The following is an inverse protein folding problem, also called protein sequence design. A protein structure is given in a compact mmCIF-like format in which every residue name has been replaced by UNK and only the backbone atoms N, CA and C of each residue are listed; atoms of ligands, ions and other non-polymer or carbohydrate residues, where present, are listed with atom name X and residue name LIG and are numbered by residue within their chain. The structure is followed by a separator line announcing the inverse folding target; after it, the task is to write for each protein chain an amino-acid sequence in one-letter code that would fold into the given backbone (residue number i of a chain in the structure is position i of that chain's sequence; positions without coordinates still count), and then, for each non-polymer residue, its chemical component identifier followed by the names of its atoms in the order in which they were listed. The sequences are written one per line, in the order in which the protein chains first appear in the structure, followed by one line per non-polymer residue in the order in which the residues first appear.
data_IF_243422930137
#
_entry.id   IF_243422930137
#
_cell.length_a   1.000
_cell.length_b   1.000
_cell.length_c   1.000
_cell.angle_alpha   90.00
_cell.angle_beta   90.00
_cell.angle_gamma   90.00
#
_symmetry.space_group_name_H-M   'P 1'
#
loop_
_entity.id
_entity.type
_entity.pdbx_description
1 polymer ?
#
# COMPACT_ATOMS: atom_id res chain seq x y z
N UNK A 1 46.68 -11.34 30.01
CA UNK A 1 47.15 -10.03 29.87
C UNK A 1 45.64 -9.36 29.30
N UNK A 2 45.16 -8.47 30.02
CA UNK A 2 43.73 -7.94 29.48
C UNK A 2 44.50 -6.78 28.21
N UNK A 3 43.19 -6.15 27.73
CA UNK A 3 42.76 -4.94 27.05
C UNK A 3 41.40 -5.05 26.88
N UNK A 4 40.32 -4.66 27.34
CA UNK A 4 38.88 -3.87 27.52
C UNK A 4 38.76 -2.86 26.34
N UNK A 5 38.26 -2.62 25.65
CA UNK A 5 37.62 -1.62 25.04
C UNK A 5 36.09 -1.31 24.79
N UNK A 6 35.95 -0.25 26.05
CA UNK A 6 34.51 -0.10 26.37
C UNK A 6 33.69 0.61 25.14
N UNK A 7 32.86 0.11 24.54
CA UNK A 7 31.86 0.56 23.84
C UNK A 7 30.84 1.20 24.81
N UNK A 8 30.31 2.73 24.52
CA UNK A 8 29.72 3.43 25.10
C UNK A 8 27.90 3.06 24.35
N UNK A 9 27.31 2.32 25.05
CA UNK A 9 25.93 2.90 24.33
C UNK A 9 24.65 3.42 24.31
N UNK A 10 24.54 4.29 23.13
CA UNK A 10 24.02 5.23 22.46
C UNK A 10 22.71 5.18 23.31
N UNK A 11 22.17 5.71 23.97
CA UNK A 11 20.79 6.17 24.80
C UNK A 11 19.78 6.61 23.62
N UNK A 12 18.45 5.55 23.72
CA UNK A 12 17.33 5.81 22.98
C UNK A 12 17.10 7.36 23.26
N UNK A 13 17.04 8.14 22.24
CA UNK A 13 16.05 9.48 22.70
C UNK A 13 14.74 9.56 22.63
N UNK A 14 13.80 9.71 24.24
CA UNK A 14 13.02 9.68 24.17
C UNK A 14 12.39 10.75 23.76
N UNK A 15 11.41 10.78 23.27
CA UNK A 15 10.55 11.65 22.20
C UNK A 15 9.15 11.72 23.24
N UNK A 16 9.21 12.44 24.59
CA UNK A 16 7.97 12.73 25.17
C UNK A 16 6.41 13.61 23.73
N UNK A 17 5.73 12.73 23.45
CA UNK A 17 3.91 13.62 23.61
C UNK A 17 3.16 14.09 24.99
N UNK A 18 3.13 15.08 24.35
CA UNK A 18 1.96 15.74 25.20
C UNK A 18 0.79 15.35 24.96
N UNK A 19 -0.05 15.36 25.42
CA UNK A 19 -1.17 14.74 25.38
C UNK A 19 -2.39 15.19 24.07
N UNK A 20 -3.36 14.29 23.42
CA UNK A 20 -3.67 14.72 22.58
C UNK A 20 -5.15 15.46 22.99
N UNK A 21 -5.50 16.73 22.23
CA UNK A 21 -6.66 17.52 22.41
C UNK A 21 -8.09 16.64 21.16
N UNK A 22 -8.90 16.26 21.86
CA UNK A 22 -9.77 16.10 21.44
C UNK A 22 -10.99 16.44 20.28
N UNK A 23 -10.07 17.34 19.61
CA UNK A 23 -11.00 17.94 18.36
C UNK A 23 -10.34 18.22 17.43
N UNK A 24 -10.38 18.28 15.65
CA UNK A 24 -9.88 18.41 14.74
C UNK A 24 -9.60 19.76 14.75
N UNK A 25 -10.20 20.69 15.36
CA UNK A 25 -10.14 21.91 15.29
C UNK A 25 -8.90 22.77 16.41
N UNK A 26 -8.69 22.00 17.15
CA UNK A 26 -7.77 22.01 18.40
C UNK A 26 -6.49 21.85 18.23
N UNK A 27 -6.50 20.98 17.06
CA UNK A 27 -4.89 20.53 16.74
C UNK A 27 -4.17 21.80 15.58
N UNK A 28 -4.84 22.35 15.35
CA UNK A 28 -4.30 23.44 14.23
C UNK A 28 -4.10 24.71 15.22
N UNK A 29 -4.30 25.23 16.61
CA UNK A 29 -4.40 26.30 16.86
C UNK A 29 -2.88 26.28 17.91
N UNK A 30 -1.44 25.91 17.68
CA UNK A 30 -0.21 26.07 18.71
C UNK A 30 0.21 27.14 18.36
N UNK A 31 0.63 28.41 19.11
CA UNK A 31 1.29 29.23 19.29
C UNK A 31 0.97 30.52 17.76
N UNK A 32 0.20 31.46 18.13
CA UNK A 32 -0.29 32.24 17.28
C UNK A 32 -0.01 33.77 17.61
N UNK A 33 1.24 34.09 17.18
CA UNK A 33 1.68 35.55 17.12
C UNK A 33 0.82 36.58 16.03
N UNK A 34 0.85 38.14 15.85
CA UNK A 34 0.44 38.77 15.04
C UNK A 34 0.60 38.54 12.92
N UNK A 35 1.32 37.78 13.04
CA UNK A 35 1.77 37.14 11.91
C UNK A 35 0.99 35.73 12.04
N UNK A 36 -0.01 35.20 12.36
CA UNK A 36 -0.18 33.71 13.08
C UNK A 36 -1.33 34.06 12.54
N UNK A 37 -2.50 35.18 12.25
CA UNK A 37 -3.63 35.11 11.61
C UNK A 37 -4.06 34.88 10.54
N UNK A 38 -2.80 35.03 9.01
CA UNK A 38 -3.35 34.29 7.82
C UNK A 38 -2.48 33.14 7.68
N UNK A 39 -1.53 32.76 8.67
CA UNK A 39 -0.54 31.22 8.20
C UNK A 39 -2.06 30.19 8.77
N UNK A 40 -2.79 30.41 9.88
CA UNK A 40 -3.93 30.18 10.89
C UNK A 40 -4.77 29.55 10.18
N UNK A 41 -5.34 30.64 9.33
CA UNK A 41 -6.55 30.86 8.16
C UNK A 41 -6.27 29.74 7.03
N UNK A 42 -5.32 30.18 6.41
CA UNK A 42 -4.45 29.39 5.35
C UNK A 42 -4.72 27.64 5.60
N UNK A 43 -3.98 27.43 6.96
CA UNK A 43 -4.22 25.97 7.46
C UNK A 43 -5.29 25.63 7.68
N UNK A 44 -6.75 26.37 7.87
CA UNK A 44 -7.84 25.77 8.14
C UNK A 44 -8.51 25.83 6.96
N UNK A 45 -8.54 26.85 5.99
CA UNK A 45 -8.89 26.80 4.74
C UNK A 45 -8.30 25.18 3.74
N UNK A 46 -7.04 24.87 3.83
CA UNK A 46 -6.56 23.81 3.58
C UNK A 46 -6.65 22.31 3.81
N UNK A 47 -7.47 22.76 5.12
CA UNK A 47 -8.26 21.26 6.04
C UNK A 47 -9.57 21.32 5.48
N UNK A 48 -9.91 22.47 5.39
CA UNK A 48 -11.80 22.32 4.91
C UNK A 48 -11.78 21.46 3.15
N UNK A 49 -10.72 22.50 2.35
CA UNK A 49 -10.69 21.87 1.12
C UNK A 49 -10.10 20.19 0.96
N UNK A 50 -9.11 20.22 1.56
CA UNK A 50 -9.15 18.53 2.44
C UNK A 50 -9.84 17.01 2.22
N UNK A 51 -11.10 18.09 3.59
CA UNK A 51 -12.14 17.25 3.85
C UNK A 51 -13.03 17.14 2.89
N UNK A 52 -13.02 18.38 1.69
CA UNK A 52 -14.20 18.32 1.14
C UNK A 52 -13.74 17.57 -0.04
N UNK A 53 -11.99 17.23 -0.33
CA UNK A 53 -11.84 16.25 -1.37
C UNK A 53 -12.45 15.04 -0.98
N UNK A 54 -12.06 14.83 0.49
CA UNK A 54 -12.58 13.34 0.97
C UNK A 54 -14.02 12.86 1.13
N UNK A 55 -14.33 13.82 0.94
CA UNK A 55 -16.51 13.94 0.86
C UNK A 55 -16.53 13.28 -0.45
N UNK A 56 -16.38 14.19 -1.80
CA UNK A 56 -16.72 14.14 -3.15
C UNK A 56 -15.66 12.80 -3.86
N UNK A 57 -15.04 11.81 -3.35
CA UNK A 57 -14.21 11.81 -3.86
C UNK A 57 -14.00 9.84 -2.70
N UNK A 58 -13.46 8.61 -3.15
CA UNK A 58 -13.20 7.21 -2.05
C UNK A 58 -11.71 7.46 -2.18
N UNK A 59 -11.16 8.12 -0.74
CA UNK A 59 -9.88 7.60 -0.51
C UNK A 59 -9.42 6.13 -0.40
N UNK A 60 -8.42 6.11 -0.80
CA UNK A 60 -8.00 4.13 -1.25
C UNK A 60 -6.67 4.36 -0.50
N UNK A 61 -6.16 3.93 0.32
CA UNK A 61 -4.79 3.34 0.39
C UNK A 61 -4.99 1.73 -0.41
N UNK A 62 -3.66 1.99 -1.76
CA UNK A 62 -4.27 0.47 -2.46
C UNK A 62 -3.37 -0.51 -2.23
N UNK A 63 -2.34 -0.64 -0.78
CA UNK A 63 -2.17 -1.09 -0.25
C UNK A 63 -1.01 -1.08 1.26
N UNK A 64 -1.71 -2.02 2.09
CA UNK A 64 -1.23 -2.12 3.43
C UNK A 64 -1.57 -3.38 4.38
N UNK A 65 -0.87 -3.24 5.67
CA UNK A 65 -0.76 -4.16 6.59
C UNK A 65 -1.27 -3.99 7.69
N UNK A 66 -2.58 -3.86 7.59
CA UNK A 66 -3.15 -4.03 9.29
C UNK A 66 -3.32 -4.73 10.27
N UNK A 67 -3.14 -5.12 11.80
CA UNK A 67 -3.19 -5.61 11.99
C UNK A 67 -2.05 -7.04 11.85
N UNK A 68 -2.48 -8.08 12.18
CA UNK A 68 -1.64 -9.35 11.52
C UNK A 68 -1.79 -9.74 10.53
N UNK A 69 -1.92 -8.90 9.62
CA UNK A 69 -2.30 -9.81 7.93
C UNK A 69 -0.74 -9.11 7.27
N UNK A 70 0.08 -8.20 7.96
CA UNK A 70 1.51 -8.47 7.32
C UNK A 70 2.58 -9.38 8.12
N UNK A 71 4.02 -9.20 7.82
CA UNK A 71 5.06 -10.14 8.05
C UNK A 71 5.08 -10.38 9.93
N UNK A 72 4.71 -9.26 10.57
CA UNK A 72 4.67 -9.29 11.76
C UNK A 72 3.26 -9.55 12.17
N UNK A 73 3.44 -10.55 13.20
CA UNK A 73 2.10 -11.17 14.15
C UNK A 73 1.63 -10.23 15.05
N UNK A 74 2.77 -9.09 15.34
CA UNK A 74 1.79 -7.98 16.77
C UNK A 74 0.92 -7.37 16.03
N UNK A 75 0.15 -7.42 17.14
CA UNK A 75 -1.22 -6.26 16.69
C UNK A 75 -0.84 -5.15 17.06
N UNK A 76 -1.77 -4.08 16.20
CA UNK A 76 -1.36 -3.12 15.88
C UNK A 76 -0.97 -2.36 17.96
N UNK A 77 -0.48 -1.48 18.42
CA UNK A 77 -0.24 -1.50 19.93
C UNK A 77 -1.98 -0.19 20.11
N UNK A 78 -2.06 0.22 19.15
CA UNK A 78 -3.18 0.96 19.44
C UNK A 78 -4.44 1.52 18.57
N UNK A 79 -5.37 0.44 18.50
CA UNK A 79 -6.84 0.94 18.13
C UNK A 79 -6.79 -0.08 17.39
N UNK A 80 -8.40 0.07 16.60
CA UNK A 80 -8.94 -0.56 15.71
C UNK A 80 -8.80 0.01 14.64
N UNK A 81 -8.54 -0.49 13.25
CA UNK A 81 -8.57 -0.14 12.02
C UNK A 81 -9.64 1.12 11.63
N UNK A 82 -10.94 0.36 11.89
CA UNK A 82 -11.87 1.27 11.25
C UNK A 82 -11.68 2.37 12.24
N UNK A 83 -11.54 2.63 13.36
CA UNK A 83 -11.67 3.63 14.13
C UNK A 83 -10.04 4.76 13.57
N UNK A 84 -9.34 4.33 13.59
CA UNK A 84 -8.36 4.79 12.36
C UNK A 84 -8.71 5.27 10.82
N UNK A 85 -9.22 5.07 10.55
CA UNK A 85 -9.69 5.13 9.33
C UNK A 85 -11.21 6.35 9.39
N UNK A 86 -11.57 6.07 10.05
CA UNK A 86 -12.64 7.53 10.62
C UNK A 86 -12.07 8.34 11.08
N UNK A 87 -11.28 8.57 11.86
CA UNK A 87 -10.52 9.57 12.37
C UNK A 87 -9.90 10.65 11.27
N UNK A 88 -9.26 10.00 10.47
CA UNK A 88 -8.41 9.94 8.98
C UNK A 88 -9.02 10.76 7.87
N UNK A 89 -10.76 9.88 7.79
CA UNK A 89 -11.18 10.00 6.96
C UNK A 89 -11.19 9.71 5.56
N UNK A 90 -10.12 8.23 5.93
CA UNK A 90 -9.77 7.34 4.86
C UNK A 90 -10.94 6.15 4.69
N UNK A 91 -11.52 5.77 2.96
CA UNK A 91 -12.80 5.49 2.83
C UNK A 91 -12.19 4.10 2.86
N UNK A 92 -11.36 3.33 2.27
CA UNK A 92 -11.04 2.12 1.98
C UNK A 92 -9.61 2.01 2.24
N UNK A 93 -9.24 0.51 2.98
CA UNK A 93 -7.70 0.15 2.49
C UNK A 93 -8.02 -1.06 1.52
N UNK A 94 -6.68 -1.42 1.19
CA UNK A 94 -6.61 -2.94 0.42
C UNK A 94 -5.83 -3.42 1.39
N UNK A 95 -6.02 -4.26 2.49
CA UNK A 95 -5.43 -4.89 3.11
C UNK A 95 -4.89 -6.14 2.65
N UNK A 96 -3.78 -6.02 3.40
CA UNK A 96 -2.90 -7.31 2.34
C UNK A 96 -2.73 -8.21 3.15
N UNK A 97 -2.56 -10.03 3.20
CA UNK A 97 -2.17 -10.96 3.66
C UNK A 97 -1.03 -11.25 2.67
N UNK A 98 0.00 -11.80 3.85
CA UNK A 98 1.42 -12.24 3.50
C UNK A 98 1.33 -13.79 3.55
N UNK A 99 1.49 -14.34 2.08
CA UNK A 99 1.77 -15.76 2.80
C UNK A 99 2.97 -16.51 2.80
N UNK A 100 3.68 -15.81 2.20
CA UNK A 100 5.04 -16.42 1.95
C UNK A 100 5.61 -15.66 3.56
N UNK A 101 4.80 -15.05 4.23
CA UNK A 101 4.99 -14.53 5.69
C UNK A 101 6.08 -15.76 6.92
N UNK A 102 5.72 -16.82 6.79
CA UNK A 102 6.44 -17.70 7.75
C UNK A 102 7.58 -17.81 7.22
N UNK A 103 8.42 -17.82 6.09
CA UNK A 103 9.56 -17.97 5.37
C UNK A 103 10.36 -16.84 5.25
N UNK A 104 9.82 -15.67 5.87
CA UNK A 104 10.40 -14.54 5.78
C UNK A 104 11.38 -14.33 7.05
N UNK A 105 12.42 -13.35 6.75
CA UNK A 105 13.38 -13.15 7.90
C UNK A 105 14.47 -12.52 7.72
N UNK A 106 15.51 -11.92 8.18
CA UNK A 106 17.06 -10.91 7.74
C UNK A 106 17.89 -11.90 7.20
N UNK A 107 18.39 -11.93 5.86
CA UNK A 107 19.59 -12.92 5.35
C UNK A 107 20.85 -12.09 6.04
N UNK A 108 22.13 -12.54 6.03
CA UNK A 108 23.35 -12.44 6.36
C UNK A 108 23.53 -10.92 6.05
N UNK A 109 23.25 -9.93 5.12
CA UNK A 109 23.29 -8.55 4.84
C UNK A 109 22.29 -7.71 5.52
N UNK A 110 21.78 -8.72 6.59
CA UNK A 110 20.28 -7.92 6.96
C UNK A 110 18.82 -7.35 6.54
N UNK A 111 19.10 -7.94 5.22
CA UNK A 111 17.75 -7.35 3.89
C UNK A 111 16.74 -8.43 4.26
N UNK A 112 15.31 -8.06 4.05
CA UNK A 112 14.14 -9.33 4.68
C UNK A 112 14.04 -9.94 3.42
N UNK A 113 14.30 -11.08 3.48
CA UNK A 113 14.60 -12.08 2.47
C UNK A 113 13.55 -13.09 2.91
N UNK A 114 13.15 -14.57 2.23
CA UNK A 114 13.13 -15.80 2.31
C UNK A 114 14.36 -16.49 2.80
N UNK A 115 14.48 -17.13 4.15
CA UNK A 115 15.52 -17.67 4.36
C UNK A 115 15.54 -19.41 4.90
N UNK A 116 14.48 -19.80 4.52
CA UNK A 116 14.05 -21.38 4.11
C UNK A 116 12.80 -21.50 3.18
N UNK A 117 13.02 -22.62 2.75
CA UNK A 117 12.59 -23.46 1.97
C UNK A 117 10.70 -23.56 2.31
N UNK A 118 9.78 -23.11 1.96
CA UNK A 118 8.22 -24.23 2.41
C UNK A 118 8.39 -25.01 2.38
N UNK A 119 7.38 -25.96 3.27
CA UNK A 119 7.53 -27.19 3.20
C UNK A 119 5.78 -27.09 1.62
N UNK A 120 5.50 -28.30 1.54
CA UNK A 120 4.39 -28.59 0.57
C UNK A 120 2.77 -28.32 1.15
N UNK A 121 1.90 -27.46 0.92
CA UNK A 121 1.22 -26.83 1.35
C UNK A 121 1.12 -25.75 2.71
N UNK A 122 2.65 -25.39 3.07
CA UNK A 122 2.79 -24.50 4.06
C UNK A 122 2.10 -23.15 3.77
N UNK A 123 2.12 -22.81 2.52
CA UNK A 123 2.46 -21.26 2.08
C UNK A 123 0.31 -21.07 1.93
N UNK A 124 -0.06 -22.33 1.22
CA UNK A 124 -1.48 -22.02 1.49
C UNK A 124 -2.39 -22.56 2.74
N UNK A 125 -1.35 -22.80 3.22
CA UNK A 125 -2.26 -23.03 5.08
C UNK A 125 -2.27 -22.03 5.53
N UNK A 126 -1.24 -21.73 5.64
CA UNK A 126 -0.83 -19.97 5.84
C UNK A 126 -2.24 -18.76 5.59
N UNK A 127 -2.01 -18.96 4.47
CA UNK A 127 -3.42 -18.45 3.74
C UNK A 127 -4.11 -18.64 4.60
N UNK A 128 -4.59 -19.52 4.36
CA UNK A 128 -6.43 -19.84 4.86
C UNK A 128 -6.36 -19.28 6.48
N UNK A 129 -5.38 -19.64 7.16
CA UNK A 129 -5.19 -18.73 8.50
C UNK A 129 -5.31 -17.23 8.57
N UNK A 130 -4.76 -16.93 7.69
CA UNK A 130 -4.66 -14.98 7.34
C UNK A 130 -6.06 -14.69 7.00
N UNK A 131 -6.53 -15.44 6.20
CA UNK A 131 -7.80 -14.98 5.80
C UNK A 131 -8.85 -15.03 7.04
N UNK A 132 -8.64 -16.27 7.31
CA UNK A 132 -10.10 -16.77 8.91
C UNK A 132 -9.73 -15.24 9.72
N UNK A 133 -8.12 -14.80 9.86
CA UNK A 133 -8.58 -13.60 11.08
C UNK A 133 -8.90 -12.31 10.19
N UNK A 134 -8.47 -12.36 8.76
CA UNK A 134 -9.04 -11.27 8.30
C UNK A 134 -10.84 -10.83 8.20
N UNK A 135 -11.32 -12.41 8.37
CA UNK A 135 -12.94 -12.59 8.33
C UNK A 135 -12.97 -11.37 9.81
N UNK A 136 -12.72 -12.31 11.30
CA UNK A 136 -12.53 -11.72 11.97
C UNK A 136 -12.28 -10.56 12.44
N UNK A 137 -11.32 -9.64 12.19
CA UNK A 137 -11.15 -8.29 12.49
C UNK A 137 -11.99 -7.89 11.34
N UNK A 138 -12.82 -8.28 10.62
CA UNK A 138 -13.64 -7.39 9.53
C UNK A 138 -14.86 -7.10 10.34
N UNK A 139 -14.77 -8.42 11.31
CA UNK A 139 -16.32 -8.91 11.70
C UNK A 139 -16.47 -7.43 12.94
N UNK A 140 -15.22 -7.84 13.84
CA UNK A 140 -15.16 -7.24 14.85
C UNK A 140 -15.03 -5.26 15.13
N UNK A 141 -14.14 -5.17 14.14
CA UNK A 141 -13.84 -3.72 14.02
C UNK A 141 -15.06 -2.97 13.28
N UNK A 142 -16.22 -3.82 12.31
CA UNK A 142 -17.66 -3.09 11.79
C UNK A 142 -17.14 -2.27 10.57
N UNK A 143 -15.81 -3.49 9.66
CA UNK A 143 -15.67 -2.60 9.16
C UNK A 143 -16.71 -3.58 7.74
N UNK A 144 -16.08 -3.42 6.22
CA UNK A 144 -17.32 -3.58 5.18
C UNK A 144 -15.58 -4.36 4.01
N UNK A 145 -16.15 -5.67 4.20
CA UNK A 145 -15.38 -6.07 3.19
C UNK A 145 -16.26 -5.98 1.47
N UNK A 146 -15.26 -4.94 0.75
CA UNK A 146 -16.16 -4.63 -0.72
C UNK A 146 -15.56 -5.73 -1.32
N UNK A 147 -17.00 -5.90 -2.20
CA UNK A 147 -16.53 -7.40 -3.59
C UNK A 147 -16.63 -6.81 -4.94
N UNK A 148 -16.92 -5.20 -4.87
CA UNK A 148 -17.19 -4.96 -5.88
C UNK A 148 -16.94 -3.28 -5.97
N UNK A 149 -17.15 -1.95 -6.65
CA UNK A 149 -16.41 -0.57 -6.90
C UNK A 149 -18.31 0.06 -6.50
N UNK A 150 -18.94 -1.12 -6.68
CA UNK A 150 -20.39 -0.31 -5.87
C UNK A 150 -20.15 -0.48 -4.40
N UNK A 151 -19.85 -1.94 -3.82
CA UNK A 151 -19.75 -1.64 -2.73
C UNK A 151 -18.95 -1.40 -1.86
N UNK A 152 -18.09 0.00 -2.35
CA UNK A 152 -17.15 0.83 -2.00
C UNK A 152 -18.14 2.04 -2.03
N UNK A 153 -18.55 2.03 -3.54
CA UNK A 153 -19.53 3.23 -3.65
C UNK A 153 -20.57 3.69 -2.07
N UNK A 154 -21.27 2.67 -2.04
CA UNK A 154 -22.31 2.73 -0.86
C UNK A 154 -21.68 2.29 0.72
N UNK A 155 -20.42 1.77 1.09
CA UNK A 155 -19.84 2.20 2.18
C UNK A 155 -19.62 3.92 2.34
N UNK A 156 -18.73 4.33 1.16
CA UNK A 156 -18.46 5.61 1.78
C UNK A 156 -19.60 6.17 1.45
N UNK A 157 -20.86 6.01 0.71
CA UNK A 157 -22.49 6.86 1.08
C UNK A 157 -22.59 6.37 2.81
N UNK A 158 -22.46 5.84 3.07
CA UNK A 158 -22.96 5.53 4.40
C UNK A 158 -21.67 5.44 5.40
N UNK A 159 -20.90 6.81 4.99
CA UNK A 159 -19.73 6.88 6.31
C UNK A 159 -18.94 5.86 7.18
N UNK A 160 -19.13 4.04 6.21
CA UNK A 160 -18.67 3.20 7.02
C UNK A 160 -17.59 2.53 6.46
N UNK A 161 -16.07 2.74 7.00
CA UNK A 161 -14.96 2.02 6.39
C UNK A 161 -14.97 0.77 5.52
N UNK A 162 -14.36 0.48 4.53
CA UNK A 162 -14.39 -0.97 3.96
C UNK A 162 -13.16 -0.93 3.83
N UNK A 163 -12.54 -2.39 3.28
CA UNK A 163 -11.26 -3.26 3.06
C UNK A 163 -11.60 -3.72 2.00
N UNK A 164 -11.17 -4.00 0.52
CA UNK A 164 -10.35 -4.72 -0.40
C UNK A 164 -9.26 -5.70 0.37
N UNK A 165 -10.16 -7.21 0.25
CA UNK A 165 -9.21 -7.79 0.66
C UNK A 165 -8.10 -8.12 -0.40
N UNK A 166 -7.05 -8.25 -0.31
CA UNK A 166 -5.83 -8.67 -0.80
C UNK A 166 -4.68 -9.58 -0.46
N UNK A 167 -3.50 -9.93 -1.06
CA UNK A 167 -3.18 -11.01 -0.96
C UNK A 167 -1.46 -10.33 -2.03
N UNK A 168 -0.78 -10.73 -0.92
CA UNK A 168 0.75 -10.06 -1.34
C UNK A 168 1.51 -11.18 -1.28
N UNK A 169 1.94 -11.23 -3.10
CA UNK A 169 2.44 -12.81 -3.68
C UNK A 169 1.69 -14.26 -3.86
N UNK A 170 1.52 -14.50 -4.52
CA UNK A 170 0.50 -16.08 -5.06
C UNK A 170 1.31 -16.92 -4.81
N UNK A 171 2.49 -17.20 -3.75
CA UNK A 171 2.83 -18.24 -2.93
C UNK A 171 2.01 -19.07 -2.82
N UNK A 172 1.05 -18.71 -2.04
CA UNK A 172 -0.25 -20.17 -1.86
C UNK A 172 -0.64 -21.21 -3.20
N UNK A 173 -0.37 -20.85 -4.19
CA UNK A 173 -1.10 -21.40 -5.11
C UNK A 173 0.13 -22.59 -5.13
N UNK A 174 0.78 -22.63 -4.68
CA UNK A 174 1.99 -23.97 -5.58
C UNK A 174 1.39 -24.53 -6.60
N UNK A 175 1.35 -23.92 -7.99
CA UNK A 175 1.02 -24.21 -8.72
C UNK A 175 -0.03 -25.00 -9.14
N UNK A 176 -1.61 -25.08 -8.37
CA UNK A 176 -2.45 -25.17 -8.26
C UNK A 176 -3.39 -23.99 -8.68
N UNK A 177 -3.89 -23.69 -10.19
CA UNK A 177 -4.73 -22.33 -10.21
C UNK A 177 -5.86 -22.60 -9.79
N UNK A 178 -6.99 -23.18 -9.31
CA UNK A 178 -7.68 -23.72 -8.60
C UNK A 178 -7.67 -22.85 -7.78
N UNK A 179 -6.81 -22.66 -6.93
CA UNK A 179 -6.87 -21.65 -5.30
C UNK A 179 -7.07 -20.34 -5.75
N UNK A 180 -6.80 -19.98 -6.74
CA UNK A 180 -6.75 -18.85 -7.39
C UNK A 180 -8.79 -18.29 -7.67
N UNK A 181 -9.49 -19.40 -8.22
CA UNK A 181 -10.93 -19.35 -7.61
C UNK A 181 -11.35 -19.81 -6.59
N UNK A 182 -10.61 -20.62 -5.55
CA UNK A 182 -11.10 -20.32 -3.72
C UNK A 182 -10.99 -18.95 -3.28
N UNK A 183 -9.51 -18.47 -3.66
CA UNK A 183 -9.71 -16.93 -2.98
C UNK A 183 -10.52 -15.99 -3.72
N UNK A 184 -11.13 -15.81 -4.69
CA UNK A 184 -12.19 -15.20 -5.07
C UNK A 184 -13.78 -15.71 -4.80
N UNK A 185 -13.85 -16.77 -4.57
CA UNK A 185 -14.81 -17.15 -3.97
C UNK A 185 -15.13 -17.21 -2.16
N UNK A 186 -13.57 -16.55 -1.60
CA UNK A 186 -13.68 -16.28 -0.23
C UNK A 186 -13.52 -14.30 -0.09
N UNK A 187 -13.78 -13.39 -1.53
CA UNK A 187 -13.95 -12.43 -1.59
C UNK A 187 -12.55 -11.66 -1.48
N UNK A 188 -11.46 -11.99 -2.21
CA UNK A 188 -10.11 -11.64 -2.54
C UNK A 188 -10.88 -10.77 -3.51
N UNK A 189 -9.78 -10.04 -4.22
CA UNK A 189 -10.95 -8.82 -5.02
C UNK A 189 -9.38 -8.24 -5.64
N UNK A 190 -8.07 -8.39 -4.82
CA UNK A 190 -6.28 -7.61 -5.67
C UNK A 190 -5.91 -8.79 -4.93
N UNK A 191 -5.07 -9.16 -5.96
CA UNK A 191 -4.07 -10.40 -6.07
C UNK A 191 -2.35 -9.56 -6.55
N UNK A 192 -1.16 -9.63 -5.95
CA UNK A 192 -0.14 -9.29 -6.37
C UNK A 192 0.45 -10.52 -6.63
N UNK A 193 1.44 -10.90 -8.05
CA UNK A 193 1.44 -12.11 -8.25
C UNK A 193 3.22 -12.48 -7.85
N UNK A 194 4.10 -12.22 -6.98
CA UNK A 194 5.46 -12.00 -6.46
C UNK A 194 5.54 -11.34 -5.09
N UNK A 195 6.58 -11.90 -4.33
CA UNK A 195 6.15 -11.21 -3.20
C UNK A 195 8.03 -11.40 -3.09
N UNK A 196 8.54 -12.12 -1.94
CA UNK A 196 9.87 -12.38 -1.72
C UNK A 196 10.33 -13.43 -1.67
N UNK A 197 9.82 -14.45 -1.60
CA UNK A 197 9.81 -15.86 -1.78
C UNK A 197 9.77 -15.85 -3.32
N UNK A 198 11.24 -16.70 -4.14
CA UNK A 198 10.60 -17.51 -5.03
C UNK A 198 9.36 -18.47 -5.50
N UNK A 199 8.72 -18.46 -7.05
CA UNK A 199 7.62 -19.03 -6.95
C UNK A 199 7.43 -19.28 -8.66
N UNK A 200 6.40 -19.94 -9.06
CA UNK A 200 6.75 -20.15 -10.49
C UNK A 200 6.05 -19.01 -11.46
N UNK A 201 5.37 -17.93 -10.69
CA UNK A 201 4.98 -17.31 -11.55
C UNK A 201 6.09 -16.49 -12.31
N UNK A 202 6.83 -15.77 -11.48
CA UNK A 202 8.12 -14.98 -12.32
C UNK A 202 8.98 -14.55 -10.80
N UNK A 203 9.92 -13.47 -11.70
CA UNK A 203 11.12 -12.56 -11.09
C UNK A 203 10.85 -11.86 -9.86
N UNK A 204 11.22 -12.00 -8.95
CA UNK A 204 11.11 -10.47 -7.84
C UNK A 204 12.34 -9.20 -7.86
N UNK A 205 12.13 -8.27 -7.53
CA UNK A 205 13.05 -7.13 -7.68
C UNK A 205 14.06 -7.94 -7.00
N UNK A 206 14.05 -8.30 -5.54
CA UNK A 206 15.28 -8.74 -4.41
C UNK A 206 15.86 -9.99 -4.93
N UNK A 207 15.24 -10.76 -5.86
CA UNK A 207 15.78 -12.11 -5.59
C UNK A 207 16.52 -12.19 -7.00
N UNK A 208 16.91 -13.81 -6.59
CA UNK A 208 17.88 -14.20 -8.04
C UNK A 208 17.08 -13.93 -9.20
N UNK A 209 17.37 -13.95 -10.33
CA UNK A 209 16.63 -14.10 -11.39
C UNK A 209 17.14 -15.58 -12.16
N UNK A 210 15.84 -16.26 -12.09
CA UNK A 210 15.57 -18.05 -12.20
C UNK A 210 14.73 -17.86 -13.48
N UNK A 211 13.97 -17.17 -14.06
CA UNK A 211 12.85 -17.22 -15.06
C UNK A 211 13.11 -16.33 -16.46
N UNK A 212 13.46 -15.49 -15.96
CA UNK A 212 14.00 -14.49 -17.13
C UNK A 212 12.12 -13.70 -17.12
N UNK A 213 12.13 -13.53 -15.90
CA UNK A 213 10.99 -12.43 -16.00
C UNK A 213 9.64 -13.38 -15.98
N UNK A 214 8.38 -13.21 -16.33
CA UNK A 214 7.62 -14.26 -16.43
C UNK A 214 7.05 -15.01 -17.08
N UNK A 215 6.76 -16.55 -16.32
CA UNK A 215 6.65 -18.00 -17.14
C UNK A 215 5.34 -18.08 -17.82
N UNK A 216 5.42 -19.22 -18.41
CA UNK A 216 4.50 -19.51 -18.84
C UNK A 216 2.81 -19.80 -17.94
N UNK A 217 3.49 -20.13 -16.67
CA UNK A 217 2.57 -20.65 -15.44
C UNK A 217 1.81 -19.17 -15.43
N UNK A 218 2.77 -17.95 -14.72
CA UNK A 218 2.43 -16.44 -14.61
C UNK A 218 1.61 -16.07 -15.47
N UNK A 219 1.60 -16.39 -16.96
CA UNK A 219 0.61 -16.21 -18.01
C UNK A 219 -0.84 -16.75 -17.42
N UNK A 220 -0.66 -17.84 -17.43
CA UNK A 220 -2.27 -18.34 -17.29
C UNK A 220 -2.75 -17.75 -15.70
N UNK A 221 -1.80 -17.21 -14.62
CA UNK A 221 -2.14 -16.76 -13.52
C UNK A 221 -3.37 -15.61 -13.82
N UNK A 222 -1.92 -14.70 -14.53
CA UNK A 222 -2.31 -13.17 -15.15
C UNK A 222 -4.04 -12.88 -15.81
N UNK A 223 -4.23 -14.31 -16.97
CA UNK A 223 -5.31 -14.28 -17.93
C UNK A 223 -6.42 -14.78 -16.60
N UNK A 224 -6.38 -16.38 -15.86
CA UNK A 224 -7.02 -16.02 -14.85
C UNK A 224 -7.90 -15.13 -13.99
N UNK A 225 -7.01 -14.25 -13.43
CA UNK A 225 -6.85 -13.15 -12.89
C UNK A 225 -7.76 -12.11 -13.15
N UNK A 226 -7.49 -12.14 -14.66
CA UNK A 226 -8.69 -10.66 -15.43
C UNK A 226 -9.93 -11.65 -15.67
N UNK A 227 -9.70 -12.61 -15.83
CA UNK A 227 -11.36 -13.77 -16.26
C UNK A 227 -12.32 -13.11 -15.09
N UNK A 228 -11.72 -13.85 -14.06
CA UNK A 228 -12.12 -14.34 -12.45
C UNK A 228 -12.65 -12.78 -11.95
N UNK A 229 -11.98 -11.40 -12.46
CA UNK A 229 -11.90 -10.27 -11.83
C UNK A 229 -11.52 -9.85 -10.74
N UNK A 230 -9.99 -10.19 -10.74
CA UNK A 230 -9.40 -9.45 -9.76
C UNK A 230 -8.90 -8.04 -10.46
N UNK A 231 -8.15 -7.05 -9.46
CA UNK A 231 -7.27 -6.28 -9.47
C UNK A 231 -5.97 -7.30 -9.38
N UNK A 232 -5.02 -6.81 -10.75
CA UNK A 232 -3.78 -7.39 -10.97
C UNK A 232 -2.95 -6.83 -10.67
N UNK A 233 -1.94 -7.47 -9.59
CA UNK A 233 -0.83 -6.17 -9.05
C UNK A 233 0.44 -6.55 -9.00
N UNK A 234 1.31 -5.91 -10.13
CA UNK A 234 2.39 -6.37 -10.20
C UNK A 234 3.88 -5.80 -9.15
N UNK A 235 3.63 -5.24 -8.44
CA UNK A 235 4.42 -4.81 -7.38
C UNK A 235 5.44 -6.18 -6.94
N UNK A 236 6.64 -5.75 -6.32
CA UNK A 236 7.85 -6.34 -6.13
C UNK A 236 8.42 -7.31 -7.81
N UNK A 237 7.69 -7.21 -8.98
CA UNK A 237 7.98 -7.69 -10.44
C UNK A 237 9.38 -6.90 -10.90
N UNK A 238 9.93 -7.65 -11.07
CA UNK A 238 11.15 -7.21 -12.16
C UNK A 238 10.50 -6.52 -13.09
N UNK A 239 11.13 -5.39 -13.54
CA UNK A 239 10.85 -4.97 -14.92
C UNK A 239 10.59 -6.04 -15.94
N UNK A 240 11.33 -6.98 -16.68
CA UNK A 240 11.16 -7.65 -17.42
C UNK A 240 9.92 -8.74 -17.08
N UNK A 241 9.66 -8.86 -16.15
CA UNK A 241 8.31 -9.52 -15.97
C UNK A 241 7.25 -8.66 -15.92
N UNK A 242 7.09 -7.62 -15.61
CA UNK A 242 6.28 -6.19 -15.77
C UNK A 242 6.25 -6.38 -17.27
N UNK A 243 7.58 -6.06 -17.79
CA UNK A 243 7.08 -5.62 -19.74
C UNK A 243 6.38 -7.03 -20.14
N UNK A 244 6.73 -8.25 -19.52
CA UNK A 244 6.11 -9.31 -20.61
C UNK A 244 4.67 -9.46 -19.56
N UNK A 245 4.39 -9.10 -18.60
CA UNK A 245 2.95 -9.38 -18.14
C UNK A 245 1.92 -8.01 -18.78
N UNK A 246 2.64 -6.73 -19.56
CA UNK A 246 1.73 -5.78 -20.02
C UNK A 246 1.54 -6.24 -21.45
N UNK A 247 2.17 -7.37 -21.93
CA UNK A 247 2.27 -7.74 -23.42
C UNK A 247 0.60 -8.92 -22.92
N UNK A 248 0.30 -9.66 -21.61
CA UNK A 248 -0.56 -10.35 -21.49
C UNK A 248 -1.86 -9.74 -21.17
N UNK A 249 -1.91 -8.34 -20.40
CA UNK A 249 -2.59 -7.98 -19.95
C UNK A 249 -3.98 -7.87 -20.82
N UNK A 250 -5.09 -7.90 -20.61
CA UNK A 250 -6.42 -7.74 -21.16
C UNK A 250 -7.55 -6.35 -20.33
N UNK A 251 -6.56 -6.21 -18.59
CA UNK A 251 -7.18 -5.32 -17.82
C UNK A 251 -6.09 -4.39 -17.69
N UNK A 252 -6.13 -3.28 -16.27
CA UNK A 252 -5.62 -2.55 -16.13
C UNK A 252 -4.79 -2.81 -15.35
N UNK A 253 -3.06 -2.86 -15.16
CA UNK A 253 -2.75 -3.56 -13.95
C UNK A 253 -2.47 -2.32 -13.13
N UNK A 254 -2.17 -2.96 -11.98
CA UNK A 254 -1.57 -2.18 -10.45
C UNK A 254 -0.26 -2.76 -10.20
N UNK A 255 0.63 -1.15 -9.75
CA UNK A 255 1.74 -1.79 -9.27
C UNK A 255 1.57 -0.83 -7.48
N UNK A 256 1.38 -1.92 -6.76
CA UNK A 256 0.37 -1.30 -5.69
C UNK A 256 1.26 0.02 -4.52
N UNK A 257 2.99 -0.67 -4.21
CA UNK A 257 3.40 -0.11 -4.18
C UNK A 257 4.97 0.32 -3.90
N UNK A 258 5.83 1.29 -4.20
CA UNK A 258 6.80 1.38 -4.73
C UNK A 258 7.68 3.08 -4.33
N UNK A 259 8.73 3.08 -5.21
CA UNK A 259 9.33 4.53 -5.41
C UNK A 259 10.06 4.69 -6.89
N UNK A 260 10.08 5.86 -7.35
CA UNK A 260 11.13 6.35 -8.62
C UNK A 260 12.45 6.00 -8.29
N UNK A 261 13.51 4.91 -8.78
CA UNK A 261 14.52 4.76 -8.45
C UNK A 261 15.60 6.55 -8.84
N UNK A 262 16.30 6.72 -7.66
CA UNK A 262 16.74 7.92 -8.08
C UNK A 262 15.94 8.91 -7.37
N UNK A 263 15.15 8.69 -7.11
CA UNK A 263 14.21 10.00 -6.26
C UNK A 263 14.69 10.93 -5.21
N UNK A 264 14.18 12.27 -5.34
CA UNK A 264 15.65 13.15 -5.01
C UNK A 264 14.47 13.40 -3.39
N UNK A 265 13.55 12.93 -3.86
CA UNK A 265 12.25 13.53 -2.40
C UNK A 265 12.98 12.33 -1.68
N UNK A 266 12.99 10.96 -1.97
CA UNK A 266 13.25 9.79 -1.51
C UNK A 266 14.63 10.46 -0.54
N UNK A 267 15.72 10.54 -1.21
CA UNK A 267 16.94 10.75 -1.00
C UNK A 267 17.68 9.02 -0.94
N UNK A 268 18.62 8.78 -0.22
CA UNK A 268 19.02 7.24 -0.03
C UNK A 268 18.63 6.26 0.97
N UNK A 269 18.43 5.56 0.28
CA UNK A 269 17.41 4.54 1.47
C UNK A 269 17.96 2.89 0.90
N UNK A 270 17.84 2.21 1.80
CA UNK A 270 18.59 0.86 1.47
C UNK A 270 17.08 0.14 0.80
N UNK A 271 16.05 0.67 0.69
CA UNK A 271 15.28 -0.34 -0.20
C UNK A 271 15.35 0.36 -2.04
N UNK A 272 16.39 0.98 -2.23
CA UNK A 272 16.91 0.81 -3.41
C UNK A 272 16.46 -0.19 -4.75
N UNK A 273 16.80 -1.31 -4.20
CA UNK A 273 15.85 -2.59 -4.97
C UNK A 273 14.41 -2.43 -5.22
N UNK A 274 13.88 -1.91 -4.34
CA UNK A 274 12.73 -1.97 -4.47
C UNK A 274 12.22 -0.35 -5.46
N UNK A 275 12.85 0.25 -5.49
CA UNK A 275 12.41 1.18 -6.77
C UNK A 275 12.77 0.69 -7.93
N UNK A 276 11.74 1.80 -8.52
CA UNK A 276 11.46 1.50 -9.85
C UNK A 276 12.13 2.21 -11.41
N UNK A 277 12.20 1.81 -12.00
CA UNK A 277 12.71 2.61 -13.73
C UNK A 277 11.79 3.84 -14.24
N UNK A 278 11.85 4.74 -15.08
CA UNK A 278 11.18 5.01 -15.52
C UNK A 278 10.60 4.43 -16.88
N UNK A 279 11.13 3.55 -17.40
CA UNK A 279 10.30 2.54 -18.14
C UNK A 279 9.67 1.31 -18.01
N UNK A 280 9.80 1.09 -16.92
CA UNK A 280 9.12 0.22 -15.70
C UNK A 280 7.68 0.71 -15.42
N UNK A 281 7.36 2.27 -15.00
CA UNK A 281 6.45 3.22 -14.82
C UNK A 281 5.66 3.42 -16.03
N UNK A 282 6.16 3.71 -17.20
CA UNK A 282 5.71 3.59 -18.20
C UNK A 282 5.06 2.66 -18.71
N UNK A 283 5.27 1.32 -18.73
CA UNK A 283 4.66 -0.03 -18.77
C UNK A 283 3.54 -0.17 -18.16
N UNK A 284 3.68 0.29 -16.92
CA UNK A 284 2.20 -0.16 -15.70
C UNK A 284 0.94 1.24 -16.75
N UNK A 285 1.54 2.54 -16.71
CA UNK A 285 0.56 3.34 -17.13
C UNK A 285 0.20 3.23 -18.91
N UNK A 286 0.62 2.41 -19.75
CA UNK A 286 0.54 1.81 -20.96
C UNK A 286 -1.27 0.99 -20.91
N UNK A 287 -1.17 0.75 -19.95
CA UNK A 287 -2.09 -0.58 -19.16
C UNK A 287 -3.32 0.34 -19.36
N UNK A 288 -3.13 1.45 -18.97
CA UNK A 288 -4.66 2.22 -18.64
C UNK A 288 -4.33 2.39 -16.57
N UNK A 289 -3.10 1.74 -15.91
CA UNK A 289 -3.03 1.12 -14.65
C UNK A 289 -2.40 2.16 -13.46
N UNK A 290 -1.81 2.38 -12.66
CA UNK A 290 -1.77 3.11 -11.35
C UNK A 290 -0.43 2.68 -10.67
N UNK A 291 0.64 3.30 -10.35
CA UNK A 291 1.41 3.13 -9.42
C UNK A 291 1.31 3.77 -8.19
N UNK A 292 1.26 2.70 -6.96
CA UNK A 292 0.76 3.31 -5.81
C UNK A 292 2.66 4.16 -5.20
N UNK A 293 2.75 4.96 -4.49
CA UNK A 293 3.81 5.11 -3.99
C UNK A 293 3.83 5.16 -2.14
N UNK A 294 4.84 4.35 -1.93
CA UNK A 294 4.47 3.72 -0.62
C UNK A 294 5.27 4.93 0.38
N UNK A 295 4.91 4.74 1.56
CA UNK A 295 5.03 5.92 3.28
C UNK A 295 6.65 6.35 3.61
N UNK A 296 7.81 5.64 2.96
CA UNK A 296 9.15 5.44 2.80
C UNK A 296 10.20 6.66 3.14
N UNK A 297 9.34 7.90 2.94
CA UNK A 297 9.97 9.15 2.50
C UNK A 297 10.08 9.90 4.26
N UNK A 298 11.15 10.49 4.09
CA UNK A 298 11.51 11.36 5.53
C UNK A 298 10.56 12.32 5.91
N UNK A 299 9.47 12.76 5.26
CA UNK A 299 8.59 13.91 5.83
C UNK A 299 7.38 13.86 4.90
N UNK A 300 5.95 13.97 5.52
CA UNK A 300 5.12 14.74 4.61
C UNK A 300 5.41 14.91 3.18
N UNK A 301 5.87 16.26 3.45
CA UNK A 301 6.15 16.80 2.16
C UNK A 301 7.23 16.73 1.06
N UNK A 302 8.21 15.89 1.92
CA UNK A 302 8.94 14.25 0.89
C UNK A 302 7.97 13.75 -0.03
N UNK A 303 7.06 12.94 0.73
CA UNK A 303 6.26 12.30 0.01
C UNK A 303 4.94 12.73 -1.21
N UNK A 304 4.97 14.01 -0.83
CA UNK A 304 4.12 15.03 -2.19
C UNK A 304 4.85 15.19 -3.00
N UNK A 305 6.40 15.42 -2.78
CA UNK A 305 7.49 15.50 -3.86
C UNK A 305 7.88 14.23 -4.76
N UNK A 306 7.65 13.10 -4.25
CA UNK A 306 7.79 11.59 -4.67
C UNK A 306 6.56 11.41 -5.53
N UNK A 307 4.90 11.90 -5.24
CA UNK A 307 3.85 11.19 -5.66
C UNK A 307 4.26 12.43 -7.20
N UNK A 308 4.80 14.01 -7.09
CA UNK A 308 5.31 14.91 -8.02
C UNK A 308 6.27 14.07 -8.88
N UNK A 309 7.16 13.87 -8.90
CA UNK A 309 8.38 13.18 -9.74
C UNK A 309 7.56 11.99 -10.73
N UNK A 310 6.49 11.29 -9.66
CA UNK A 310 6.01 9.78 -10.14
C UNK A 310 5.16 10.34 -11.19
N UNK A 311 4.09 11.75 -11.12
CA UNK A 311 3.41 12.16 -11.95
C UNK A 311 3.97 12.76 -13.26
N UNK A 312 4.96 13.41 -12.97
CA UNK A 312 5.86 14.10 -14.02
C UNK A 312 5.95 13.12 -15.03
N UNK A 313 6.14 11.68 -14.86
CA UNK A 313 6.55 10.81 -15.63
C UNK A 313 5.36 10.39 -16.86
N UNK A 314 4.29 9.48 -15.22
CA UNK A 314 3.07 9.09 -16.07
C UNK A 314 2.03 9.59 -16.32
N UNK A 315 1.84 10.77 -15.49
CA UNK A 315 0.75 11.52 -15.46
C UNK A 315 -0.17 11.40 -14.34
N UNK A 316 -0.74 12.33 -13.26
CA UNK A 316 -2.03 12.30 -12.04
C UNK A 316 -2.80 10.68 -12.38
N UNK A 317 -2.98 10.56 -13.59
CA UNK A 317 -4.46 9.55 -13.65
C UNK A 317 -3.52 8.04 -13.69
N UNK A 318 -2.11 8.20 -13.55
CA UNK A 318 -1.51 6.67 -13.22
C UNK A 318 -0.70 6.53 -12.10
N UNK A 319 -1.33 7.69 -10.95
CA UNK A 319 -0.51 7.51 -9.49
C UNK A 319 -1.82 7.42 -8.66
N UNK A 320 -1.34 6.71 -7.43
CA UNK A 320 -1.87 6.42 -6.64
C UNK A 320 -1.30 6.33 -5.08
N UNK A 321 -1.90 6.39 -3.74
CA UNK A 321 -1.06 6.17 -2.58
C UNK A 321 -1.13 4.79 -2.53
N UNK A 322 -0.11 3.96 -2.37
CA UNK A 322 0.03 2.87 -1.83
C UNK A 322 1.03 2.36 -0.34
N UNK A 323 0.62 2.65 0.59
CA UNK A 323 1.64 3.37 1.59
C UNK A 323 2.03 1.66 2.03
N UNK A 324 1.72 0.86 2.16
CA UNK A 324 2.89 -0.23 2.37
C UNK A 324 3.16 -0.37 3.96
N UNK A 325 2.02 0.38 4.67
CA UNK A 325 2.42 0.24 6.37
C UNK A 325 1.68 -0.97 7.08
N UNK A 326 2.34 -0.92 8.32
CA UNK A 326 1.51 -1.89 9.46
C UNK A 326 0.84 -0.93 10.61
N UNK A 327 0.78 0.22 10.01
CA UNK A 327 -0.99 0.20 10.89
C UNK A 327 -0.10 1.22 12.05
N UNK A 328 1.31 1.76 12.21
CA UNK A 328 1.90 1.90 13.38
C UNK A 328 1.98 3.36 13.88
N UNK A 329 1.62 3.98 14.87
CA UNK A 329 1.60 5.11 15.42
C UNK A 329 2.78 5.69 15.28
N UNK A 330 3.01 6.64 14.19
CA UNK A 330 4.48 7.64 14.67
C UNK A 330 4.98 7.62 13.04
N UNK A 331 4.13 6.89 11.98
CA UNK A 331 4.70 7.13 10.84
C UNK A 331 4.71 8.19 9.84
N UNK A 332 4.73 8.36 9.09
CA UNK A 332 4.57 9.55 7.93
C UNK A 332 2.55 9.82 7.51
N UNK A 333 1.98 8.57 7.43
CA UNK A 333 0.69 8.11 6.90
C UNK A 333 0.12 7.26 7.78
N UNK A 334 0.37 7.62 9.07
CA UNK A 334 -0.85 7.00 10.09
C UNK A 334 -2.58 7.74 9.85
N UNK A 335 -3.28 6.58 9.50
CA UNK A 335 -4.33 6.68 9.25
C UNK A 335 -4.90 7.75 9.69
N UNK A 336 -5.29 7.82 11.18
CA UNK A 336 -5.83 9.16 11.71
C UNK A 336 -5.14 10.54 11.09
N UNK A 337 -4.07 10.50 10.48
CA UNK A 337 -3.39 11.36 9.50
C UNK A 337 -3.82 11.62 8.20
N UNK A 338 -4.31 10.98 8.02
CA UNK A 338 -4.81 10.74 5.92
C UNK A 338 -5.40 11.90 5.81
N UNK A 339 -6.39 13.01 6.21
CA UNK A 339 -6.97 14.22 6.10
C UNK A 339 -5.55 15.33 6.15
N UNK A 340 -4.50 15.11 6.37
CA UNK A 340 -3.20 15.95 6.36
C UNK A 340 -2.22 15.60 5.51
N UNK A 341 -2.60 13.91 4.76
CA UNK A 341 -1.77 13.95 3.91
C UNK A 341 -2.82 14.55 2.60
N UNK A 342 -4.17 14.68 2.16
CA UNK A 342 -4.78 14.93 1.46
C UNK A 342 -4.45 16.71 1.51
N UNK A 343 -4.35 17.59 2.38
CA UNK A 343 -3.83 18.82 2.38
C UNK A 343 -2.52 18.89 2.06
N UNK A 344 -1.79 18.10 2.58
CA UNK A 344 -0.06 18.42 2.06
C UNK A 344 -0.25 18.21 0.45
N UNK A 345 -1.10 17.59 -0.28
CA UNK A 345 -1.18 17.31 -1.85
C UNK A 345 -1.28 18.66 -2.34
N UNK A 346 -2.92 19.08 -1.65
CA UNK A 346 -3.18 20.62 -2.22
C UNK A 346 -2.07 22.02 -1.86
N UNK A 347 -1.35 21.41 -0.70
CA UNK A 347 -0.22 22.85 -0.53
C UNK A 347 0.66 22.75 -1.38
N UNK A 348 1.29 21.40 -1.69
CA UNK A 348 2.19 20.94 -2.50
C UNK A 348 1.53 21.38 -4.15
N UNK A 349 0.60 22.03 -4.58
CA UNK A 349 0.11 22.38 -5.56
C UNK A 349 -0.84 21.18 -6.71
N UNK A 350 -1.00 20.33 -6.10
CA UNK A 350 -2.30 19.53 -6.94
C UNK A 350 -3.76 19.94 -6.96
N UNK A 351 -4.40 20.21 -7.47
CA UNK A 351 -6.11 20.53 -7.94
C UNK A 351 -6.31 20.06 -6.52
N UNK A 352 -8.01 20.25 -6.57
CA UNK A 352 -8.65 18.68 -5.59
C UNK A 352 -9.07 17.70 -6.92
N UNK A 353 -9.27 18.30 -7.99
CA UNK A 353 -9.42 17.02 -9.10
C UNK A 353 -8.27 15.99 -8.81
N UNK A 354 -7.16 16.43 -9.45
CA UNK A 354 -6.06 15.75 -9.35
C UNK A 354 -5.41 14.75 -8.01
N UNK A 355 -5.62 15.78 -6.63
CA UNK A 355 -5.79 14.85 -5.49
C UNK A 355 -6.53 13.81 -5.56
N UNK A 356 -7.89 14.43 -5.55
CA UNK A 356 -9.16 13.04 -5.76
C UNK A 356 -8.73 11.82 -6.57
N UNK A 357 -8.08 12.03 -8.03
CA UNK A 357 -7.83 10.77 -8.41
C UNK A 357 -6.54 10.30 -8.27
N UNK A 358 -5.78 10.86 -7.42
CA UNK A 358 -4.18 10.25 -6.94
C UNK A 358 -4.98 9.55 -5.35
N UNK A 359 -5.99 9.96 -4.68
CA UNK A 359 -6.11 9.41 -3.21
C UNK A 359 -7.43 8.66 -3.10
N UNK A 360 -7.67 8.04 -4.71
CA UNK A 360 -8.72 6.75 -5.03
C UNK A 360 -9.22 6.07 -6.22
N UNK A 361 -9.16 7.71 -6.94
CA UNK A 361 -10.19 7.48 -8.35
C UNK A 361 -9.61 6.93 -9.23
N UNK A 362 -7.96 6.67 -9.08
CA UNK A 362 -7.64 6.16 -10.29
C UNK A 362 -7.40 4.85 -9.56
N UNK A 363 -7.61 3.86 -8.44
CA UNK A 363 -7.68 2.56 -8.16
C UNK A 363 -9.51 2.05 -7.91
N UNK A 364 -10.15 3.09 -7.93
CA UNK A 364 -11.33 2.96 -8.46
C UNK A 364 -11.53 2.88 -9.70
N UNK A 365 -11.00 3.26 -10.79
CA UNK A 365 -11.52 2.87 -11.97
C UNK A 365 -10.49 1.62 -12.36
N UNK A 366 -9.54 1.26 -12.14
CA UNK A 366 -8.40 -0.79 -12.03
C UNK A 366 -10.20 -1.15 -11.37
N UNK A 367 -10.47 -0.65 -9.99
CA UNK A 367 -11.19 -1.20 -9.89
C UNK A 367 -12.58 -2.45 -10.91
N UNK A 368 -13.23 -1.14 -10.73
CA UNK A 368 -14.55 -1.35 -12.22
C UNK A 368 -14.09 -1.98 -13.17
N UNK A 369 -12.80 -1.89 -13.76
CA UNK A 369 -12.38 -2.34 -14.78
C UNK A 369 -11.89 -3.68 -14.95
N UNK A 370 -12.06 -4.19 -13.41
CA UNK A 370 -11.31 -5.67 -13.29
C UNK A 370 -12.58 -6.53 -12.93
N UNK A 371 -13.36 -5.61 -11.92
CA UNK A 371 -14.41 -6.44 -11.21
C UNK A 371 -15.50 -6.23 -12.01
N UNK A 372 -16.14 -5.15 -12.39
CA UNK A 372 -17.08 -5.09 -12.80
C UNK A 372 -17.85 -4.05 -12.40
#
# INVERSE_FOLDING_TARGET
MDCCGQGHPLAPRHWMWGAAPTSVGAMLAGEVGPRGSTAAAQIAETASAALDVLRNSISVDVHTHGGKTGITSKAPPNGDLATAMRVGSLAVACLADVPDGPLLGRNAEGVLAAVRTPEPGQLYGHHLERLAWMDEMVASHGLRRALSAADLEAAHKAGQPAIVADVEGLDFLETKLERLEEAHKRGIRHVQLVHYTPNDIGDFQTGAIMHQGLTSFGAEVIRACHRLGFVCDVAHATEDMVKQAVKIATKPLLLSHTALFGSKAMGPTPLTGRQIGLDHARAIAETGGSIGIWHFFPSLDKYVDGLKEMAEIVGVDHVSIGTDQHVTPGSVQDYTQWVHLVAAMLRGGFTPEETGKMAGGNYMRILRAAVG
#
